data_IF_031202806930
#
_entry.id   IF_031202806930
#
_cell.length_a   1.000
_cell.length_b   1.000
_cell.length_c   1.000
_cell.angle_alpha   90.00
_cell.angle_beta   90.00
_cell.angle_gamma   90.00
#
_symmetry.space_group_name_H-M   'P 1'
#
loop_
_entity.id
_entity.type
_entity.pdbx_description
1 polymer ?
#
# COMPACT_ATOMS: atom_id res chain seq x y z
N UNK A 1 6.08 9.53 -11.18
CA UNK A 1 6.85 8.53 -11.68
C UNK A 1 7.10 7.59 -10.79
N UNK A 2 6.50 7.49 -9.15
CA UNK A 2 6.36 6.59 -7.87
C UNK A 2 4.92 5.83 -8.26
N UNK A 3 3.60 6.62 -8.88
CA UNK A 3 2.49 5.91 -8.94
C UNK A 3 2.69 4.48 -10.12
N UNK A 4 3.23 5.08 -11.41
CA UNK A 4 3.23 4.23 -12.62
C UNK A 4 3.92 2.63 -12.02
N UNK A 5 4.76 2.88 -11.31
CA UNK A 5 6.09 1.93 -10.65
C UNK A 5 5.18 1.09 -9.59
N UNK A 6 4.37 1.76 -8.85
CA UNK A 6 3.34 1.18 -7.75
C UNK A 6 2.25 0.00 -8.35
N UNK A 7 1.69 1.01 -9.20
CA UNK A 7 0.49 -0.07 -10.16
C UNK A 7 1.16 -0.69 -11.09
N UNK A 8 2.43 -0.89 -11.61
CA UNK A 8 3.10 -2.21 -12.29
C UNK A 8 3.18 -3.26 -11.48
N UNK A 9 3.52 -2.79 -9.85
CA UNK A 9 3.90 -4.14 -8.80
C UNK A 9 2.77 -4.61 -8.77
N UNK A 10 1.62 -3.70 -8.19
CA UNK A 10 0.84 -4.63 -7.95
C UNK A 10 -0.30 -5.24 -8.48
N UNK A 11 0.08 -5.13 -10.31
CA UNK A 11 -0.47 -5.56 -11.02
C UNK A 11 0.09 -6.98 -11.55
N UNK A 12 1.44 -6.63 -11.47
CA UNK A 12 2.55 -8.08 -11.52
C UNK A 12 2.23 -8.98 -10.23
N UNK A 13 2.09 -8.58 -8.72
CA UNK A 13 1.76 -8.84 -7.71
C UNK A 13 0.52 -10.15 -8.43
N UNK A 14 -0.53 -9.10 -8.61
CA UNK A 14 -1.66 -9.75 -8.29
C UNK A 14 -1.86 -10.97 -9.81
N UNK A 15 -1.18 -10.67 -10.95
CA UNK A 15 -1.10 -12.21 -11.48
C UNK A 15 -0.64 -13.34 -11.13
N UNK A 16 0.64 -13.05 -10.63
CA UNK A 16 1.67 -13.62 -9.65
C UNK A 16 0.67 -14.30 -8.58
N UNK A 17 -0.32 -13.91 -7.86
CA UNK A 17 -1.19 -14.73 -7.41
C UNK A 17 -1.96 -15.31 -7.40
N UNK A 18 -2.71 -14.95 -8.77
CA UNK A 18 -3.29 -15.70 -9.30
C UNK A 18 -3.42 -17.38 -9.87
N UNK A 19 -1.97 -17.04 -10.30
CA UNK A 19 -1.08 -18.12 -10.85
C UNK A 19 -0.90 -19.53 -9.92
N UNK A 20 -0.94 -18.76 -8.74
CA UNK A 20 -0.59 -19.74 -7.62
C UNK A 20 -1.70 -20.20 -6.86
N UNK A 21 -2.64 -18.97 -7.15
CA UNK A 21 -4.04 -20.00 -6.52
C UNK A 21 -4.97 -21.10 -7.26
N UNK A 22 -4.43 -20.56 -8.80
CA UNK A 22 -5.03 -21.66 -9.74
C UNK A 22 -4.33 -23.31 -9.19
N UNK A 23 -2.82 -22.90 -9.20
CA UNK A 23 -1.94 -24.08 -8.96
C UNK A 23 -2.56 -24.82 -7.43
N UNK A 24 -2.79 -24.21 -6.87
CA UNK A 24 -2.59 -24.62 -5.46
C UNK A 24 -4.81 -25.10 -5.12
N UNK A 25 -5.45 -24.36 -6.05
CA UNK A 25 -6.66 -25.15 -6.31
C UNK A 25 -6.45 -27.03 -7.02
N UNK A 26 -5.75 -26.70 -8.05
CA UNK A 26 -5.54 -27.93 -8.73
C UNK A 26 -4.81 -29.08 -7.84
N UNK A 27 -4.27 -28.53 -6.87
CA UNK A 27 -3.02 -29.76 -6.31
C UNK A 27 -4.00 -30.03 -5.27
N UNK A 28 -4.90 -28.81 -4.53
CA UNK A 28 -5.62 -29.74 -3.01
C UNK A 28 -6.75 -30.47 -4.21
N UNK A 29 -7.24 -30.43 -5.20
CA UNK A 29 -8.18 -31.12 -5.72
C UNK A 29 -7.58 -32.59 -6.56
N UNK A 30 -6.22 -32.55 -5.70
CA UNK A 30 -5.77 -33.82 -6.93
C UNK A 30 -6.39 -33.94 -8.26
N UNK A 31 -6.12 -32.65 -8.97
CA UNK A 31 -6.59 -32.93 -10.33
C UNK A 31 -4.72 -32.83 -11.35
N UNK A 32 -4.25 -33.98 -11.18
CA UNK A 32 -2.65 -33.59 -11.21
C UNK A 32 -2.63 -33.42 -12.93
N UNK A 33 -3.46 -34.14 -13.69
CA UNK A 33 -3.29 -33.72 -15.34
C UNK A 33 -3.66 -32.28 -15.49
N UNK A 34 -4.71 -31.90 -15.09
CA UNK A 34 -5.33 -30.42 -15.09
C UNK A 34 -3.69 -29.49 -14.47
N UNK A 35 -3.28 -29.83 -13.35
CA UNK A 35 -1.80 -29.14 -13.06
C UNK A 35 -0.75 -29.28 -13.83
N UNK A 36 -0.37 -30.56 -14.01
CA UNK A 36 0.56 -30.26 -15.29
C UNK A 36 0.35 -29.61 -16.37
N UNK A 37 -0.42 -30.02 -17.26
CA UNK A 37 -0.87 -28.72 -18.10
C UNK A 37 -0.92 -27.40 -17.81
N UNK A 38 -1.59 -26.90 -16.89
CA UNK A 38 -1.96 -25.64 -16.58
C UNK A 38 -0.02 -25.09 -16.02
N UNK A 39 0.82 -26.18 -15.48
CA UNK A 39 1.80 -25.55 -14.85
C UNK A 39 3.15 -25.56 -16.29
N UNK A 40 2.61 -26.58 -17.46
CA UNK A 40 3.61 -26.43 -18.30
C UNK A 40 3.23 -24.53 -19.23
N UNK A 41 1.82 -24.53 -19.40
CA UNK A 41 1.25 -23.42 -20.15
C UNK A 41 1.91 -22.01 -19.58
N UNK A 42 1.59 -22.12 -17.54
CA UNK A 42 2.22 -21.13 -17.51
C UNK A 42 3.54 -20.83 -16.91
N UNK A 43 4.46 -21.75 -17.24
CA UNK A 43 5.74 -22.04 -16.55
C UNK A 43 6.56 -20.55 -17.27
N UNK A 44 6.47 -20.27 -18.53
CA UNK A 44 7.42 -18.90 -19.24
C UNK A 44 6.95 -17.63 -18.40
N UNK A 45 5.50 -17.24 -18.19
CA UNK A 45 4.67 -16.39 -17.54
C UNK A 45 5.17 -15.95 -16.41
N UNK A 46 5.08 -17.38 -15.56
CA UNK A 46 5.50 -17.22 -13.81
C UNK A 46 6.67 -17.12 -14.03
N UNK A 47 7.66 -17.62 -14.40
CA UNK A 47 9.51 -17.12 -14.69
C UNK A 47 9.43 -15.40 -14.53
N UNK A 48 8.43 -15.25 -15.34
CA UNK A 48 8.69 -13.38 -16.57
C UNK A 48 8.02 -12.52 -14.82
N UNK A 49 6.76 -13.04 -14.43
CA UNK A 49 6.20 -12.34 -13.57
C UNK A 49 7.04 -12.65 -12.44
N UNK A 50 7.35 -13.58 -11.87
CA UNK A 50 8.42 -13.60 -10.23
C UNK A 50 9.85 -12.98 -10.66
N UNK A 51 10.60 -12.96 -11.62
CA UNK A 51 11.48 -11.35 -11.84
C UNK A 51 10.72 -10.72 -11.80
N UNK A 52 9.92 -9.79 -12.84
CA UNK A 52 9.30 -8.63 -12.46
C UNK A 52 8.85 -8.09 -11.35
N UNK A 53 8.38 -9.24 -10.69
CA UNK A 53 7.77 -8.79 -9.06
C UNK A 53 8.96 -8.23 -8.12
N UNK A 54 10.19 -9.41 -8.35
CA UNK A 54 11.44 -9.27 -7.41
C UNK A 54 12.07 -7.77 -7.53
N UNK A 55 12.37 -8.09 -9.29
CA UNK A 55 12.92 -6.65 -9.50
C UNK A 55 12.05 -5.06 -8.81
N UNK A 56 11.06 -5.10 -9.41
CA UNK A 56 9.89 -4.03 -8.72
C UNK A 56 9.85 -3.98 -7.23
N UNK A 57 9.55 -5.20 -6.75
CA UNK A 57 9.68 -4.95 -5.42
C UNK A 57 10.80 -4.31 -4.61
N UNK A 58 12.31 -5.00 -4.79
CA UNK A 58 13.34 -4.34 -4.83
C UNK A 58 13.47 -2.81 -5.33
N UNK A 59 13.46 -2.43 -6.17
CA UNK A 59 13.63 -1.24 -6.69
C UNK A 59 13.10 -0.18 -5.79
N UNK A 60 11.49 -0.62 -5.51
CA UNK A 60 10.68 -0.03 -4.47
C UNK A 60 11.17 0.34 -3.18
N UNK A 61 11.80 -0.63 -2.43
CA UNK A 61 12.90 -0.70 -1.19
C UNK A 61 14.13 -0.41 -1.52
N UNK A 62 15.11 0.46 -2.58
CA UNK A 62 16.33 1.21 -2.86
C UNK A 62 15.57 2.69 -2.79
N UNK A 63 14.82 2.62 -3.60
CA UNK A 63 13.64 4.52 -3.05
C UNK A 63 13.33 4.98 -2.14
N UNK A 64 12.94 4.00 -0.99
CA UNK A 64 12.69 4.23 0.01
C UNK A 64 13.70 5.00 1.01
N UNK A 65 13.97 5.95 1.57
CA UNK A 65 14.75 6.45 2.57
C UNK A 65 15.26 5.87 4.03
N UNK A 66 14.37 5.27 4.20
CA UNK A 66 13.78 3.99 5.82
C UNK A 66 13.31 2.51 5.40
N UNK A 67 14.22 1.76 5.53
CA UNK A 67 13.56 0.69 5.29
C UNK A 67 13.33 0.07 6.84
N UNK A 68 12.03 -0.69 7.16
CA UNK A 68 11.32 -1.40 8.54
C UNK A 68 11.70 -2.55 8.66
N UNK A 69 11.65 -2.81 9.76
CA UNK A 69 11.62 -5.00 9.95
C UNK A 69 11.06 -5.34 9.51
N UNK A 70 9.20 -5.30 8.79
CA UNK A 70 8.34 -5.47 8.43
C UNK A 70 8.72 -5.91 7.16
N UNK A 71 9.37 -5.06 6.22
CA UNK A 71 9.32 -4.95 4.63
C UNK A 71 10.36 -5.64 4.48
N UNK A 72 11.60 -5.91 4.97
CA UNK A 72 12.54 -7.15 5.03
C UNK A 72 12.06 -8.64 5.45
N UNK A 73 10.96 -9.03 6.73
CA UNK A 73 10.57 -9.89 6.53
C UNK A 73 10.02 -10.42 5.38
N UNK A 74 9.14 -9.59 5.11
CA UNK A 74 8.13 -9.79 4.03
C UNK A 74 9.15 -10.29 2.94
N UNK A 75 10.16 -9.66 2.49
CA UNK A 75 10.76 -9.99 1.18
C UNK A 75 11.52 -11.19 1.50
N UNK A 76 11.98 -11.58 2.83
CA UNK A 76 12.59 -13.20 2.95
C UNK A 76 11.66 -13.85 2.75
N UNK A 77 10.45 -13.67 3.24
CA UNK A 77 8.82 -14.74 3.17
C UNK A 77 8.55 -14.89 1.74
N UNK A 78 8.84 -13.96 0.50
CA UNK A 78 8.54 -14.01 -0.62
C UNK A 78 9.79 -14.87 -1.63
N UNK A 79 11.04 -14.61 -1.05
CA UNK A 79 12.01 -15.13 -1.47
C UNK A 79 12.07 -16.99 -1.55
N UNK A 80 11.87 -17.03 0.03
CA UNK A 80 11.83 -18.17 0.55
C UNK A 80 10.42 -18.88 -0.20
N UNK A 81 9.13 -18.43 -0.25
CA UNK A 81 8.02 -18.90 -0.76
C UNK A 81 8.46 -19.57 -2.50
N UNK A 82 8.62 -18.77 -3.15
CA UNK A 82 8.90 -19.34 -4.91
C UNK A 82 9.41 -20.80 -4.91
N UNK A 83 10.71 -20.90 -4.53
CA UNK A 83 11.75 -22.52 -4.49
C UNK A 83 10.16 -23.48 -3.95
N UNK A 84 9.99 -22.97 -2.54
CA UNK A 84 8.59 -23.93 -1.79
C UNK A 84 7.68 -23.98 -2.45
N UNK A 85 6.79 -23.11 -3.40
CA UNK A 85 6.20 -23.73 -4.50
C UNK A 85 6.66 -24.14 -5.86
N UNK A 86 7.71 -23.68 -6.29
CA UNK A 86 8.08 -24.61 -7.42
C UNK A 86 8.14 -26.26 -7.20
N UNK A 87 9.11 -26.66 -5.84
CA UNK A 87 9.50 -27.81 -5.53
C UNK A 87 7.91 -28.42 -4.90
N UNK A 88 6.43 -27.73 -4.09
CA UNK A 88 5.37 -27.99 -3.88
C UNK A 88 4.57 -28.82 -5.39
N UNK A 89 4.19 -27.65 -6.07
CA UNK A 89 3.64 -28.02 -7.35
C UNK A 89 4.53 -29.36 -8.33
N UNK A 90 5.89 -29.21 -8.12
CA UNK A 90 6.67 -30.00 -8.83
C UNK A 90 6.34 -31.72 -8.17
N UNK A 91 6.74 -31.93 -7.23
CA UNK A 91 6.39 -33.18 -6.66
C UNK A 91 5.24 -33.25 -6.01
N UNK A 92 3.91 -32.60 -6.14
CA UNK A 92 2.63 -32.73 -5.73
C UNK A 92 2.55 -32.75 -4.19
N UNK A 93 3.21 -31.76 -3.58
CA UNK A 93 3.47 -32.00 -1.98
C UNK A 93 2.66 -30.57 -1.92
N UNK A 94 1.35 -31.30 -0.91
CA UNK A 94 0.42 -30.41 -0.80
C UNK A 94 0.93 -29.83 0.20
N UNK A 95 1.69 -30.29 1.43
CA UNK A 95 2.17 -29.04 2.28
C UNK A 95 3.26 -27.74 1.83
N UNK A 96 3.85 -28.24 1.24
CA UNK A 96 5.20 -27.66 0.33
C UNK A 96 4.25 -26.22 -0.29
N UNK A 97 3.26 -27.07 -1.27
CA UNK A 97 2.52 -25.83 -1.75
C UNK A 97 1.83 -25.07 -1.00
N UNK A 98 0.96 -26.06 -0.09
CA UNK A 98 -0.33 -24.83 0.90
C UNK A 98 1.03 -23.77 1.63
N UNK A 99 2.50 -24.13 2.16
CA UNK A 99 2.95 -23.26 3.07
C UNK A 99 3.50 -22.03 2.35
N UNK A 100 4.00 -22.37 0.85
CA UNK A 100 4.15 -21.77 0.11
C UNK A 100 3.29 -20.64 0.01
N UNK A 101 1.95 -20.84 -0.93
CA UNK A 101 0.99 -20.25 -0.69
C UNK A 101 0.60 -19.21 0.08
N UNK A 102 0.26 -19.91 1.83
CA UNK A 102 0.31 -19.17 2.97
C UNK A 102 1.92 -18.17 3.16
N UNK A 103 2.90 -18.38 2.85
CA UNK A 103 4.01 -16.86 2.61
C UNK A 103 3.50 -15.98 1.89
N UNK A 104 2.88 -16.01 0.69
CA UNK A 104 2.53 -14.79 -0.53
C UNK A 104 1.70 -14.29 0.12
N UNK A 105 0.50 -15.01 0.71
CA UNK A 105 -0.25 -14.18 1.08
C UNK A 105 -0.37 -13.86 2.45
N UNK A 106 0.27 -14.34 3.42
CA UNK A 106 0.93 -13.21 4.72
C UNK A 106 1.44 -11.97 3.87
N UNK A 107 2.77 -12.40 2.99
CA UNK A 107 3.49 -10.87 2.69
C UNK A 107 2.65 -10.11 2.03
N UNK A 108 1.18 -10.44 1.31
CA UNK A 108 0.69 -9.32 0.40
C UNK A 108 0.00 -9.48 1.17
N UNK A 109 -0.44 -9.54 2.13
CA UNK A 109 -1.97 -8.62 3.60
C UNK A 109 -0.89 -8.18 4.71
N UNK A 110 0.67 -8.58 4.93
CA UNK A 110 1.30 -7.54 5.77
C UNK A 110 1.64 -6.24 5.07
N UNK A 111 1.83 -6.80 3.25
CA UNK A 111 1.90 -4.71 2.65
C UNK A 111 0.69 -3.85 2.56
N UNK A 112 -0.60 -4.37 2.56
CA UNK A 112 -1.90 -3.72 2.89
C UNK A 112 -2.17 -3.27 4.04
N UNK A 113 -1.52 -4.18 5.13
CA UNK A 113 -1.83 -3.85 6.61
C UNK A 113 -1.10 -2.75 6.76
N UNK A 114 0.26 -2.72 6.64
CA UNK A 114 0.98 -2.31 7.28
C UNK A 114 1.23 -0.75 6.83
N UNK A 115 0.92 -0.27 6.00
CA UNK A 115 0.67 0.95 5.74
C UNK A 115 -0.89 1.80 6.27
N UNK A 116 -1.40 1.41 6.95
CA UNK A 116 -2.71 1.92 8.07
C UNK A 116 -2.50 1.61 9.16
N UNK A 117 -1.53 0.59 9.77
CA UNK A 117 -1.59 0.87 11.31
C UNK A 117 0.12 1.40 11.58
N UNK A 118 1.03 1.14 10.82
CA UNK A 118 2.00 1.65 11.42
C UNK A 118 1.93 3.47 11.31
N UNK A 119 1.14 3.90 10.26
CA UNK A 119 1.13 5.31 10.49
C UNK A 119 -0.19 5.96 11.20
N UNK A 120 -1.23 5.43 11.87
CA UNK A 120 -2.03 5.48 12.95
C UNK A 120 -1.14 5.38 14.03
N UNK A 121 -0.55 4.23 14.45
CA UNK A 121 -0.03 4.68 15.83
C UNK A 121 1.38 5.31 15.51
N UNK A 122 2.22 5.67 14.77
CA UNK A 122 3.31 7.26 14.82
C UNK A 122 2.70 8.22 15.31
N UNK A 123 1.39 8.48 14.72
CA UNK A 123 0.58 9.94 15.24
C UNK A 123 -0.09 9.60 16.25
N UNK A 124 -0.33 8.76 16.85
CA UNK A 124 -1.05 8.18 18.42
C UNK A 124 0.09 8.21 19.10
N UNK A 125 1.48 8.31 18.77
CA UNK A 125 2.08 8.23 20.02
C UNK A 125 3.10 9.58 20.24
N UNK A 126 2.87 10.59 19.28
CA UNK A 126 3.51 12.19 19.03
C UNK A 126 2.36 13.00 19.77
N UNK A 127 1.41 12.86 19.46
CA UNK A 127 0.06 13.85 20.04
C UNK A 127 -1.15 13.36 20.25
N UNK A 128 -1.50 13.54 21.55
CA UNK A 128 -3.35 13.19 21.79
C UNK A 128 -4.26 13.14 20.59
N UNK A 129 -4.51 12.34 20.04
CA UNK A 129 -5.41 11.97 19.23
C UNK A 129 -7.03 12.01 19.58
N UNK A 130 -7.35 11.73 20.72
CA UNK A 130 -8.48 11.68 21.66
C UNK A 130 -8.88 13.36 21.49
N UNK A 131 -9.71 13.34 20.39
CA UNK A 131 -10.65 15.41 20.11
C UNK A 131 -11.27 15.14 21.69
N UNK A 132 -11.58 14.30 22.91
CA UNK A 132 -11.73 15.03 24.23
C UNK A 132 -10.86 15.24 25.11
N UNK A 133 -9.65 14.96 24.84
CA UNK A 133 -8.35 15.50 25.95
C UNK A 133 -8.04 16.80 26.15
N UNK A 134 -8.30 16.75 27.12
CA UNK A 134 -7.68 18.49 28.13
C UNK A 134 -6.48 19.21 27.22
N UNK A 135 -5.75 17.99 26.44
CA UNK A 135 -4.37 18.57 26.14
C UNK A 135 -4.80 17.96 24.26
N UNK A 136 -5.69 18.15 24.03
CA UNK A 136 -6.09 17.98 22.42
C UNK A 136 -5.23 19.31 21.76
N UNK A 137 -4.47 19.46 21.04
CA UNK A 137 -3.95 20.29 19.98
C UNK A 137 -4.77 19.93 18.68
N UNK A 138 -5.98 20.87 18.26
CA UNK A 138 -6.34 19.96 16.78
C UNK A 138 -5.35 20.80 15.58
N UNK A 139 -4.82 21.92 16.31
CA UNK A 139 -3.74 22.61 14.91
C UNK A 139 -2.20 21.55 14.76
N UNK A 140 -1.64 21.27 15.46
CA UNK A 140 -0.72 20.45 15.24
C UNK A 140 -0.85 19.01 14.97
N UNK A 141 -2.07 18.72 15.30
CA UNK A 141 -2.90 16.77 14.90
C UNK A 141 -2.96 17.17 13.47
N UNK A 142 -4.06 18.02 13.33
CA UNK A 142 -3.88 18.28 11.66
C UNK A 142 -2.47 18.73 10.64
N UNK A 143 -1.88 19.59 11.38
CA UNK A 143 -0.30 19.31 10.63
C UNK A 143 0.39 17.99 10.63
N UNK A 144 0.14 16.62 11.64
CA UNK A 144 0.68 15.91 11.67
C UNK A 144 0.12 15.28 10.75
N UNK A 145 -1.52 14.94 10.30
CA UNK A 145 -2.42 13.95 9.33
C UNK A 145 -1.68 14.90 7.80
N UNK A 146 -1.12 16.40 7.94
CA UNK A 146 -0.69 16.87 6.74
C UNK A 146 0.39 16.43 6.12
N UNK A 147 1.12 15.79 6.90
CA UNK A 147 2.79 15.56 6.67
C UNK A 147 2.37 14.08 6.75
N UNK A 148 1.78 13.73 6.92
CA UNK A 148 1.58 12.18 6.83
C UNK A 148 0.96 11.75 5.75
N UNK A 149 0.12 12.68 4.94
CA UNK A 149 -1.36 12.40 4.16
C UNK A 149 -0.66 13.54 2.52
N UNK A 150 -0.64 14.65 3.01
CA UNK A 150 -0.72 15.55 2.07
C UNK A 150 0.71 15.94 1.45
N UNK A 151 1.44 16.08 2.45
CA UNK A 151 2.85 16.76 1.94
C UNK A 151 3.27 16.10 0.64
N UNK A 152 3.51 14.59 0.33
CA UNK A 152 3.69 14.34 -0.75
C UNK A 152 3.69 14.98 -2.06
N UNK A 153 2.36 15.18 -2.27
CA UNK A 153 1.54 16.47 -3.47
C UNK A 153 1.51 17.65 -3.39
N UNK A 154 1.40 18.15 -1.82
CA UNK A 154 1.20 19.31 -2.06
C UNK A 154 2.12 19.90 -1.09
N UNK A 155 3.47 19.75 -0.80
CA UNK A 155 4.40 20.18 -0.52
C UNK A 155 3.99 20.90 1.16
N UNK A 156 5.09 21.38 1.93
CA UNK A 156 5.22 21.55 3.08
C UNK A 156 4.37 22.94 3.50
N UNK A 157 4.19 23.84 2.48
CA UNK A 157 3.92 24.84 2.53
C UNK A 157 2.36 25.11 1.33
N UNK A 158 2.18 23.86 0.87
CA UNK A 158 0.96 23.84 0.02
C UNK A 158 1.38 24.08 -1.44
N UNK A 159 2.61 24.24 -1.77
CA UNK A 159 2.68 24.95 -3.15
C UNK A 159 3.14 23.79 -4.05
N UNK A 160 3.48 22.39 -3.62
CA UNK A 160 4.82 21.68 -4.72
C UNK A 160 3.91 21.12 -5.83
N UNK A 161 2.21 20.99 -5.67
CA UNK A 161 1.72 21.03 -7.18
C UNK A 161 2.17 19.69 -7.79
N UNK A 162 2.47 18.97 -7.27
CA UNK A 162 2.89 17.43 -7.84
C UNK A 162 1.79 16.60 -8.25
N UNK A 163 1.95 16.03 -9.45
CA UNK A 163 0.93 15.13 -9.70
C UNK A 163 -0.18 15.72 -10.20
N UNK A 164 0.15 17.21 -10.67
CA UNK A 164 -1.51 17.89 -10.99
C UNK A 164 -2.33 18.25 -9.62
N UNK A 165 -2.08 18.13 -8.23
CA UNK A 165 -2.58 18.44 -7.31
C UNK A 165 -2.36 20.41 -7.22
N UNK A 166 -3.12 20.47 -7.21
CA UNK A 166 -3.77 22.66 -6.90
C UNK A 166 -2.91 23.10 -5.46
N UNK A 167 -2.17 24.52 -5.76
CA UNK A 167 -1.62 25.15 -4.68
C UNK A 167 -2.78 25.58 -3.75
N UNK A 168 -2.41 25.01 -2.44
CA UNK A 168 -3.17 25.18 -1.40
C UNK A 168 -3.98 26.63 -1.14
N UNK A 169 -2.41 27.54 -1.18
CA UNK A 169 -2.08 28.81 -0.29
C UNK A 169 -2.57 29.26 -1.29
N UNK A 170 -3.09 29.28 -2.43
CA UNK A 170 -4.62 30.53 -2.98
C UNK A 170 -5.83 29.35 -2.91
N UNK A 171 -5.88 28.77 -2.58
CA UNK A 171 -7.42 28.16 -2.66
C UNK A 171 -8.22 29.15 -2.31
N UNK A 172 -9.72 29.37 -2.75
CA UNK A 172 -10.78 30.08 -2.50
C UNK A 172 -11.76 28.95 -2.13
N UNK A 173 -11.31 28.00 -1.58
CA UNK A 173 -12.86 26.69 -1.92
C UNK A 173 -13.37 27.37 -0.07
N UNK A 174 -14.47 26.51 0.50
CA UNK A 174 -14.82 26.78 1.64
C UNK A 174 -14.52 25.47 2.31
N UNK A 175 -14.51 25.04 3.84
CA UNK A 175 -14.14 24.20 4.38
C UNK A 175 -14.83 22.77 4.11
N UNK A 176 -16.09 22.55 3.78
CA UNK A 176 -17.10 22.03 3.45
C UNK A 176 -16.86 21.50 1.92
N UNK A 177 -15.90 22.23 1.10
CA UNK A 177 -15.57 22.00 -0.09
C UNK A 177 -14.28 21.32 -0.08
N UNK A 178 -13.29 21.61 1.07
CA UNK A 178 -11.82 20.80 1.27
C UNK A 178 -12.68 19.48 1.53
N UNK A 179 -13.58 19.76 2.83
CA UNK A 179 -13.76 18.22 3.37
C UNK A 179 -14.05 17.50 2.22
N UNK A 180 -15.28 17.62 1.45
CA UNK A 180 -15.51 17.17 0.08
C UNK A 180 -14.39 16.47 -0.50
N UNK A 181 -13.38 17.11 -0.91
CA UNK A 181 -12.32 16.44 -1.83
C UNK A 181 -11.80 15.63 -1.24
N UNK A 182 -11.03 15.59 0.03
CA UNK A 182 -10.18 14.92 1.42
C UNK A 182 -11.29 13.17 1.07
N UNK A 183 -12.59 13.66 1.69
CA UNK A 183 -13.36 12.73 1.80
C UNK A 183 -13.23 11.40 0.18
N UNK A 184 -13.87 12.44 -0.76
CA UNK A 184 -14.30 11.49 -1.81
C UNK A 184 -12.94 11.68 -2.65
N UNK A 185 -12.12 12.18 -2.82
CA UNK A 185 -11.05 12.37 -3.84
C UNK A 185 -11.46 13.23 -5.00
N UNK A 186 -10.40 13.98 -5.87
CA UNK A 186 -10.66 14.38 -6.55
C UNK A 186 -9.53 14.02 -7.91
N UNK A 187 -9.90 14.17 -9.18
CA UNK A 187 -9.06 13.88 -9.95
C UNK A 187 -7.97 12.67 -9.33
N UNK A 188 -6.56 13.14 -9.75
CA UNK A 188 -5.45 11.94 -9.25
C UNK A 188 -5.25 12.21 -8.07
N UNK A 189 -5.68 12.93 -6.95
CA UNK A 189 -5.73 12.66 -5.17
C UNK A 189 -6.84 11.28 -4.95
N UNK A 190 -6.63 10.60 -4.31
CA UNK A 190 -7.39 9.73 -4.08
C UNK A 190 -8.41 10.10 -3.02
N UNK A 191 -9.12 9.67 -2.39
CA UNK A 191 -10.15 9.45 -1.30
C UNK A 191 -9.86 9.18 -0.08
N UNK A 192 -9.64 9.21 0.82
CA UNK A 192 -9.11 9.31 2.78
C UNK A 192 -10.26 9.06 3.76
N UNK A 193 -11.72 8.84 2.87
CA UNK A 193 -12.88 8.73 3.83
C UNK A 193 -12.68 7.14 4.21
N UNK A 194 -12.14 6.32 3.82
CA UNK A 194 -11.92 4.74 4.46
C UNK A 194 -10.47 4.85 5.53
N UNK A 195 -9.73 5.59 5.75
CA UNK A 195 -8.16 5.93 6.06
C UNK A 195 -8.84 6.66 7.17
N UNK A 196 -8.77 8.23 7.10
CA UNK A 196 -9.47 9.69 8.27
C UNK A 196 -10.33 9.24 8.64
N UNK A 197 -10.61 9.46 9.88
CA UNK A 197 -12.19 10.13 10.51
C UNK A 197 -12.86 11.13 10.08
N UNK A 198 -13.83 11.57 10.69
CA UNK A 198 -14.31 13.25 10.51
C UNK A 198 -13.59 13.97 10.81
N UNK A 199 -13.44 13.68 12.32
CA UNK A 199 -12.48 14.40 13.26
C UNK A 199 -11.22 14.79 12.69
N UNK A 200 -10.56 13.61 12.22
CA UNK A 200 -8.97 13.81 11.82
C UNK A 200 -9.57 14.64 10.21
N UNK A 201 -10.14 14.15 9.63
CA UNK A 201 -10.59 14.98 8.25
C UNK A 201 -10.32 16.62 9.00
N UNK A 202 -11.10 16.98 9.71
CA UNK A 202 -11.50 18.63 10.24
C UNK A 202 -10.22 18.90 10.55
N UNK A 203 -9.57 18.34 11.62
CA UNK A 203 -8.21 18.41 11.52
C UNK A 203 -7.15 19.31 10.80
N UNK A 204 -6.91 18.16 9.96
CA UNK A 204 -6.63 18.70 8.25
C UNK A 204 -7.05 19.96 7.48
N UNK A 205 -8.40 19.89 7.60
CA UNK A 205 -8.93 21.37 6.71
C UNK A 205 -8.28 22.58 7.47
N UNK A 206 -8.31 22.48 9.17
CA UNK A 206 -8.08 23.56 9.73
C UNK A 206 -6.76 23.61 9.77
N UNK A 207 -5.87 22.90 9.66
CA UNK A 207 -4.11 23.46 9.01
C UNK A 207 -3.96 23.61 7.54
N UNK A 208 -4.86 23.37 6.72
CA UNK A 208 -4.42 23.34 5.18
C UNK A 208 -5.25 25.28 5.19
N UNK A 209 -6.47 25.65 6.14
CA UNK A 209 -6.28 27.67 5.96
C UNK A 209 -5.05 27.89 6.52
N UNK A 210 -4.57 27.91 7.19
CA UNK A 210 -3.64 28.35 7.82
C UNK A 210 -2.24 28.52 6.37
N UNK A 211 -2.13 27.65 5.55
CA UNK A 211 -1.19 27.63 4.44
C UNK A 211 -2.13 28.54 3.47
N UNK A 212 -2.77 29.52 3.92
CA UNK A 212 -3.67 30.06 2.66
C UNK A 212 -2.78 31.45 2.48
N UNK A 213 -2.16 31.90 1.66
CA UNK A 213 -1.91 33.23 1.86
C UNK A 213 -3.32 34.76 1.92
N UNK A 214 -3.22 35.47 2.28
CA UNK A 214 -4.06 36.69 2.00
C UNK A 214 -3.70 37.27 0.81
#
# INVERSE_FOLDING_TARGET
>A
MYTGLLHTHRLVVSIFLAIYFIKMILLLMNKKDQLDTFRRWSKVTEIVVSSLFLITGIWMLVLKPTVNYIQIIKFIAIVAAIPLGIIGFSRYNKLLGTLSFVFIVLAYGLAEMGKKIVLKKSIDSVINTDGKALDYDQMKHGETLYKAYCIQCHGGDGKLMLQKASDLSVTKMDRNQIKEIINNGKNTMPAFNKVLSSEETQAIVTYVETLRKD
#
